data_IF_085870425425
#
_entry.id   IF_085870425425
#
_cell.length_a   1.000
_cell.length_b   1.000
_cell.length_c   1.000
_cell.angle_alpha   90.00
_cell.angle_beta   90.00
_cell.angle_gamma   90.00
#
_symmetry.space_group_name_H-M   'P 1'
#
loop_
_entity.id
_entity.type
_entity.pdbx_description
1 polymer ?
#
# COMPACT_ATOMS: atom_id res chain seq x y z
N UNK A 1 -39.16 -37.92 -24.30
CA UNK A 1 -38.22 -38.06 -25.09
C UNK A 1 -38.17 -36.85 -25.21
N UNK A 2 -36.76 -36.11 -25.25
CA UNK A 2 -36.66 -34.69 -25.57
C UNK A 2 -35.96 -34.33 -26.91
N UNK A 3 -36.65 -33.12 -27.23
CA UNK A 3 -36.64 -32.50 -28.62
C UNK A 3 -35.38 -31.90 -29.22
N UNK A 4 -34.79 -32.39 -29.97
CA UNK A 4 -33.13 -31.83 -30.28
C UNK A 4 -33.86 -30.23 -30.77
N UNK A 5 -33.17 -29.64 -29.83
CA UNK A 5 -33.16 -28.16 -29.55
C UNK A 5 -32.83 -27.40 -31.20
N UNK A 6 -31.78 -27.86 -32.19
CA UNK A 6 -31.20 -27.31 -33.45
C UNK A 6 -32.30 -27.85 -34.28
N UNK A 7 -33.03 -28.79 -34.07
CA UNK A 7 -34.22 -28.75 -34.87
C UNK A 7 -35.08 -28.54 -34.86
N UNK A 8 -35.56 -27.99 -33.47
CA UNK A 8 -36.62 -27.03 -33.20
C UNK A 8 -36.44 -25.85 -33.83
N UNK A 9 -35.26 -24.82 -33.57
CA UNK A 9 -35.17 -24.17 -33.91
C UNK A 9 -34.91 -23.35 -35.25
N UNK A 10 -34.58 -24.84 -36.25
CA UNK A 10 -34.73 -24.38 -37.46
C UNK A 10 -35.83 -24.86 -37.65
N UNK A 11 -36.59 -25.49 -37.99
CA UNK A 11 -38.14 -25.50 -37.99
C UNK A 11 -39.25 -24.13 -37.57
N UNK A 12 -39.16 -23.67 -36.43
CA UNK A 12 -39.67 -21.95 -36.29
C UNK A 12 -38.66 -21.08 -36.63
N UNK A 13 -37.26 -21.11 -37.09
CA UNK A 13 -37.13 -19.36 -37.42
C UNK A 13 -37.78 -18.56 -37.87
N UNK A 14 -38.53 -19.07 -39.01
CA UNK A 14 -39.24 -18.01 -39.86
C UNK A 14 -40.52 -17.13 -38.89
N UNK A 15 -41.17 -17.88 -38.39
CA UNK A 15 -42.08 -17.18 -37.13
C UNK A 15 -40.85 -16.81 -36.33
N UNK A 16 -40.09 -16.84 -35.68
CA UNK A 16 -38.88 -16.13 -34.81
C UNK A 16 -38.88 -14.76 -35.88
N UNK A 17 -38.22 -14.35 -36.69
CA UNK A 17 -38.36 -13.73 -37.89
C UNK A 17 -39.43 -13.09 -37.85
N UNK A 18 -40.31 -13.21 -38.24
CA UNK A 18 -41.50 -12.50 -37.94
C UNK A 18 -42.33 -11.81 -36.53
N UNK A 19 -42.18 -12.36 -35.55
CA UNK A 19 -42.30 -12.20 -34.22
C UNK A 19 -41.50 -10.67 -33.80
N UNK A 20 -39.94 -11.45 -34.32
CA UNK A 20 -38.96 -10.24 -34.68
C UNK A 20 -39.60 -8.70 -34.64
N UNK A 21 -39.81 -8.79 -36.27
CA UNK A 21 -40.53 -7.68 -37.14
C UNK A 21 -41.57 -7.47 -36.25
N UNK A 22 -42.63 -7.91 -36.19
CA UNK A 22 -44.19 -7.30 -35.41
C UNK A 22 -43.90 -6.97 -34.05
N UNK A 23 -42.74 -7.47 -33.62
CA UNK A 23 -43.28 -7.26 -32.06
C UNK A 23 -44.44 -8.07 -31.55
N UNK A 24 -45.09 -9.19 -31.70
CA UNK A 24 -46.40 -9.37 -31.68
C UNK A 24 -46.51 -11.18 -31.03
N UNK A 25 -47.09 -11.32 -30.60
CA UNK A 25 -47.14 -13.12 -30.05
C UNK A 25 -47.87 -13.46 -31.57
N UNK A 26 -47.12 -14.79 -32.22
CA UNK A 26 -47.69 -15.11 -33.32
C UNK A 26 -48.28 -16.84 -32.60
N UNK A 27 -49.32 -16.77 -33.22
CA UNK A 27 -50.50 -18.43 -32.87
C UNK A 27 -50.18 -19.29 -34.30
N UNK A 28 -49.21 -20.27 -34.69
CA UNK A 28 -49.41 -21.08 -35.72
C UNK A 28 -49.93 -22.15 -35.34
N UNK A 29 -50.63 -22.52 -36.66
CA UNK A 29 -51.49 -23.56 -36.34
C UNK A 29 -51.27 -24.66 -38.14
N UNK A 30 -50.00 -25.52 -37.46
CA UNK A 30 -50.00 -26.66 -39.16
C UNK A 30 -51.34 -27.28 -39.24
N UNK A 31 -51.99 -27.62 -40.49
CA UNK A 31 -52.29 -27.89 -40.87
C UNK A 31 -52.39 -29.49 -40.87
N UNK A 32 -53.21 -30.34 -40.32
CA UNK A 32 -52.84 -31.83 -40.47
C UNK A 32 -52.74 -31.79 -41.80
N UNK A 33 -52.17 -32.58 -42.36
CA UNK A 33 -51.80 -33.85 -43.34
C UNK A 33 -52.13 -35.25 -43.04
N UNK A 34 -52.29 -35.60 -44.42
CA UNK A 34 -52.78 -37.26 -44.14
C UNK A 34 -51.61 -38.30 -43.75
N UNK A 35 -50.25 -37.62 -43.24
CA UNK A 35 -49.25 -38.40 -42.73
C UNK A 35 -48.34 -37.51 -41.44
N UNK A 36 -49.25 -36.69 -41.20
CA UNK A 36 -48.09 -35.98 -39.79
C UNK A 36 -49.38 -35.19 -39.37
N UNK A 37 -49.27 -35.70 -37.39
CA UNK A 37 -50.36 -35.06 -36.68
C UNK A 37 -49.73 -33.20 -36.64
N UNK A 38 -50.74 -32.28 -36.84
CA UNK A 38 -50.52 -31.02 -36.42
C UNK A 38 -50.27 -30.51 -35.58
N UNK A 39 -48.94 -29.65 -35.64
CA UNK A 39 -48.34 -29.17 -34.39
C UNK A 39 -48.70 -27.37 -34.31
N UNK A 40 -49.15 -27.10 -33.15
CA UNK A 40 -49.61 -26.01 -32.53
C UNK A 40 -48.74 -25.27 -31.91
N UNK A 41 -48.35 -23.62 -32.22
CA UNK A 41 -47.38 -23.28 -31.27
C UNK A 41 -47.83 -21.83 -30.99
N UNK A 42 -46.93 -21.69 -30.28
CA UNK A 42 -46.73 -19.82 -29.71
C UNK A 42 -45.67 -19.74 -29.64
N UNK A 43 -45.52 -18.21 -30.18
CA UNK A 43 -43.64 -17.76 -30.08
C UNK A 43 -44.59 -16.31 -29.46
N UNK A 44 -43.65 -16.03 -28.47
CA UNK A 44 -44.33 -14.75 -27.65
C UNK A 44 -42.70 -14.11 -27.23
N UNK A 45 -42.33 -12.63 -27.99
CA UNK A 45 -41.46 -12.10 -27.57
C UNK A 45 -41.09 -11.56 -26.37
N UNK A 46 -39.70 -11.88 -25.90
CA UNK A 46 -39.88 -11.27 -24.24
C UNK A 46 -39.44 -9.56 -24.42
N UNK A 47 -40.02 -8.50 -23.93
CA UNK A 47 -39.88 -7.25 -24.24
C UNK A 47 -39.55 -6.37 -23.17
N UNK A 48 -38.86 -5.98 -22.82
CA UNK A 48 -38.64 -4.91 -21.69
C UNK A 48 -38.14 -3.32 -22.30
N UNK A 49 -38.27 -1.99 -21.70
CA UNK A 49 -37.82 -1.15 -22.63
C UNK A 49 -37.78 -0.94 -23.90
N UNK A 50 -38.73 -1.48 -24.59
CA UNK A 50 -38.38 -1.32 -26.58
C UNK A 50 -37.33 -1.92 -26.56
N UNK A 51 -36.60 -3.30 -25.81
CA UNK A 51 -35.44 -3.94 -26.28
C UNK A 51 -35.98 -5.58 -26.22
N UNK A 52 -35.91 -6.54 -27.21
CA UNK A 52 -36.37 -7.80 -27.28
C UNK A 52 -34.92 -8.61 -27.02
N UNK A 53 -35.20 -9.36 -25.93
CA UNK A 53 -34.52 -10.11 -24.97
C UNK A 53 -34.25 -11.80 -25.27
N UNK A 54 -35.56 -11.81 -26.00
CA UNK A 54 -35.37 -12.97 -26.24
C UNK A 54 -36.79 -13.69 -26.85
N UNK A 55 -37.23 -15.23 -26.54
CA UNK A 55 -39.11 -15.64 -26.91
C UNK A 55 -39.04 -16.35 -26.03
N UNK A 56 -40.08 -16.81 -25.84
CA UNK A 56 -41.10 -18.02 -25.03
C UNK A 56 -41.57 -18.74 -25.88
N UNK A 57 -41.52 -19.70 -26.24
CA UNK A 57 -41.62 -20.93 -26.86
C UNK A 57 -42.62 -22.26 -26.38
N UNK A 58 -43.70 -22.37 -27.20
CA UNK A 58 -44.50 -23.43 -26.51
C UNK A 58 -45.28 -24.46 -28.08
N UNK A 59 -45.07 -25.66 -27.57
CA UNK A 59 -45.43 -26.67 -28.63
C UNK A 59 -46.96 -27.29 -28.26
N UNK A 60 -47.40 -27.86 -28.91
CA UNK A 60 -48.60 -29.14 -28.80
C UNK A 60 -48.70 -29.55 -30.26
N UNK A 61 -48.83 -31.39 -29.78
CA UNK A 61 -49.42 -32.19 -30.47
C UNK A 61 -51.19 -31.90 -30.98
N UNK A 62 -51.51 -31.77 -31.63
CA UNK A 62 -52.89 -31.95 -32.07
C UNK A 62 -54.00 -32.65 -31.43
N UNK A 63 -53.12 -33.59 -31.17
CA UNK A 63 -53.58 -35.06 -30.90
C UNK A 63 -54.20 -34.74 -29.14
N UNK A 64 -53.68 -33.90 -28.71
CA UNK A 64 -53.80 -33.17 -26.98
C UNK A 64 -54.50 -32.28 -27.11
N UNK A 65 -55.29 -31.45 -28.04
CA UNK A 65 -56.04 -30.02 -28.55
C UNK A 65 -55.34 -29.13 -29.38
N UNK A 66 -55.93 -27.84 -29.18
CA UNK A 66 -55.05 -26.85 -29.99
C UNK A 66 -55.10 -25.32 -29.45
N UNK A 67 -53.96 -24.60 -29.66
CA UNK A 67 -53.92 -23.24 -29.22
C UNK A 67 -55.07 -22.33 -29.90
N UNK A 68 -55.97 -21.66 -28.81
CA UNK A 68 -56.68 -20.58 -29.41
C UNK A 68 -56.19 -19.25 -29.01
N UNK A 69 -56.46 -18.29 -29.08
CA UNK A 69 -56.32 -16.82 -28.87
C UNK A 69 -56.60 -16.38 -27.38
N UNK A 70 -56.47 -17.51 -26.29
CA UNK A 70 -57.14 -17.27 -24.58
C UNK A 70 -55.39 -17.59 -24.76
N UNK A 71 -54.79 -18.59 -25.06
CA UNK A 71 -53.38 -19.42 -24.69
C UNK A 71 -52.67 -18.48 -25.04
N UNK A 72 -52.67 -17.56 -26.41
CA UNK A 72 -52.04 -16.87 -27.26
C UNK A 72 -51.64 -15.55 -26.27
N UNK A 73 -53.11 -14.84 -25.58
CA UNK A 73 -52.70 -13.88 -25.14
C UNK A 73 -52.06 -13.69 -23.31
N UNK A 74 -52.14 -15.07 -22.84
CA UNK A 74 -51.84 -15.34 -21.42
C UNK A 74 -50.35 -15.71 -21.33
N UNK A 75 -50.21 -16.33 -22.69
CA UNK A 75 -48.39 -16.77 -23.00
C UNK A 75 -48.19 -14.99 -23.26
N UNK A 76 -48.67 -14.18 -24.07
CA UNK A 76 -47.97 -13.07 -24.21
C UNK A 76 -47.89 -12.17 -22.93
N UNK A 77 -48.93 -12.17 -22.10
CA UNK A 77 -48.97 -11.59 -20.40
C UNK A 77 -47.34 -12.51 -19.40
N UNK A 78 -47.43 -13.46 -19.57
CA UNK A 78 -46.08 -14.21 -19.13
C UNK A 78 -44.97 -13.87 -19.89
N UNK A 79 -44.93 -13.69 -20.94
CA UNK A 79 -43.44 -13.07 -21.65
C UNK A 79 -43.19 -11.68 -21.25
N UNK A 80 -44.45 -10.61 -21.22
CA UNK A 80 -44.29 -9.36 -21.00
C UNK A 80 -43.72 -9.35 -19.21
N UNK A 81 -44.14 -10.08 -17.97
CA UNK A 81 -43.58 -10.23 -16.71
C UNK A 81 -42.57 -10.87 -17.02
N UNK A 82 -42.03 -11.93 -17.44
CA UNK A 82 -40.83 -12.60 -17.98
C UNK A 82 -39.76 -11.80 -18.44
N UNK A 83 -39.67 -11.03 -19.17
CA UNK A 83 -39.15 -9.90 -19.97
C UNK A 83 -38.60 -8.59 -18.53
N UNK A 84 -39.59 -8.42 -18.16
CA UNK A 84 -39.63 -7.49 -17.07
C UNK A 84 -38.28 -8.03 -16.05
N UNK A 85 -38.37 -8.96 -15.23
CA UNK A 85 -37.89 -9.54 -14.55
C UNK A 85 -36.43 -10.21 -14.84
N UNK A 86 -36.26 -11.05 -16.19
CA UNK A 86 -34.65 -10.67 -16.47
C UNK A 86 -33.81 -9.37 -16.82
N UNK A 87 -34.76 -8.27 -17.22
CA UNK A 87 -34.10 -7.02 -17.34
C UNK A 87 -33.61 -6.59 -15.91
N UNK A 88 -34.72 -6.41 -15.06
CA UNK A 88 -34.35 -6.28 -13.41
C UNK A 88 -33.06 -6.90 -12.98
N UNK A 89 -33.55 -8.48 -13.55
CA UNK A 89 -32.34 -9.42 -12.70
C UNK A 89 -30.79 -9.00 -13.19
N UNK A 90 -30.44 -8.81 -14.58
CA UNK A 90 -29.59 -8.19 -15.03
C UNK A 90 -29.32 -6.78 -15.33
N UNK A 91 -29.52 -5.78 -14.76
CA UNK A 91 -29.24 -5.10 -14.10
C UNK A 91 -28.77 -4.70 -12.54
N UNK A 92 -28.80 -5.68 -12.20
CA UNK A 92 -29.17 -6.08 -10.67
C UNK A 92 -27.40 -6.86 -10.39
N UNK A 93 -27.03 -7.61 -11.43
CA UNK A 93 -25.93 -8.43 -11.46
C UNK A 93 -25.04 -7.23 -12.04
N UNK A 94 -25.04 -6.37 -13.25
CA UNK A 94 -24.14 -5.17 -13.54
C UNK A 94 -23.43 -4.47 -12.16
N UNK A 95 -25.02 -3.88 -11.40
CA UNK A 95 -24.63 -3.09 -10.60
C UNK A 95 -23.45 -3.88 -9.36
N UNK A 96 -23.99 -4.86 -9.00
CA UNK A 96 -22.76 -5.94 -8.07
C UNK A 96 -21.95 -5.77 -8.62
N UNK A 97 -21.65 -6.40 -9.83
CA UNK A 97 -19.96 -6.24 -10.76
C UNK A 97 -19.19 -4.74 -10.00
N UNK A 98 -19.76 -3.71 -10.73
CA UNK A 98 -19.39 -2.47 -10.64
C UNK A 98 -18.83 -2.05 -9.36
N UNK A 99 -19.84 -2.44 -8.44
CA UNK A 99 -19.61 -2.08 -6.18
C UNK A 99 -18.36 -2.80 -6.37
N UNK A 100 -18.28 -4.35 -6.67
CA UNK A 100 -17.09 -5.23 -6.57
C UNK A 100 -15.73 -4.60 -7.29
N UNK A 101 -15.90 -4.18 -8.75
CA UNK A 101 -14.66 -3.32 -9.33
C UNK A 101 -14.24 -1.90 -8.08
N UNK A 102 -15.36 -1.55 -7.79
CA UNK A 102 -15.07 -0.36 -7.34
C UNK A 102 -14.35 -0.67 -5.91
N UNK A 103 -15.02 -1.41 -4.86
CA UNK A 103 -14.30 -2.15 -4.08
C UNK A 103 -12.97 -2.17 -3.53
N UNK A 104 -13.14 -3.24 -4.95
CA UNK A 104 -11.04 -3.66 -4.87
C UNK A 104 -9.94 -1.98 -5.41
N UNK A 105 -10.63 -1.48 -6.44
CA UNK A 105 -9.84 -0.11 -6.68
C UNK A 105 -10.04 0.66 -5.42
N UNK A 106 -10.82 0.79 -4.53
CA UNK A 106 -10.90 1.67 -3.20
C UNK A 106 -9.74 1.01 -2.21
N UNK A 107 -9.38 -0.48 -2.14
CA UNK A 107 -8.75 -0.56 -1.23
C UNK A 107 -7.24 -1.03 -1.95
N UNK A 108 -7.04 -0.96 -3.28
CA UNK A 108 -5.93 -0.58 -3.83
C UNK A 108 -5.23 0.63 -3.55
N UNK A 109 -5.97 1.85 -3.59
CA UNK A 109 -5.87 3.26 -2.81
C UNK A 109 -5.93 3.33 -1.69
N UNK A 110 -6.72 2.57 -0.44
CA UNK A 110 -6.32 2.73 0.99
C UNK A 110 -4.51 2.54 0.85
N UNK A 111 -4.64 1.23 0.33
CA UNK A 111 -2.99 -0.07 1.12
C UNK A 111 -1.80 1.34 -0.20
N UNK A 112 -1.90 1.73 -1.22
CA UNK A 112 -0.88 3.10 -1.36
C UNK A 112 -1.20 3.86 -0.53
N UNK A 113 -2.39 4.77 -0.04
CA UNK A 113 -1.91 5.73 0.55
C UNK A 113 -1.49 5.84 2.09
N UNK A 114 -1.81 4.24 2.62
CA UNK A 114 -1.10 3.36 3.71
C UNK A 114 0.52 3.61 3.64
N UNK A 115 1.05 3.00 2.26
CA UNK A 115 2.31 2.90 2.47
C UNK A 115 3.09 4.51 2.42
N UNK A 116 2.32 5.21 1.20
CA UNK A 116 2.72 6.86 1.42
C UNK A 116 2.67 7.41 2.85
N UNK A 117 1.99 7.07 3.58
CA UNK A 117 1.93 7.41 5.50
C UNK A 117 2.76 7.38 6.13
N UNK A 118 3.42 6.05 5.81
CA UNK A 118 4.48 5.25 6.76
C UNK A 118 5.59 5.42 5.79
N UNK A 119 5.88 6.18 5.21
CA UNK A 119 7.01 6.74 4.45
C UNK A 119 7.35 8.67 5.05
N UNK A 120 6.07 8.68 4.84
CA UNK A 120 5.96 10.60 5.44
C UNK A 120 5.97 10.39 6.70
N UNK A 121 5.54 9.61 7.80
CA UNK A 121 6.25 9.69 9.00
C UNK A 121 7.59 9.41 9.27
N UNK A 122 8.02 7.83 8.76
CA UNK A 122 9.48 7.78 8.80
C UNK A 122 10.10 8.92 8.61
N UNK A 123 10.19 9.73 7.78
CA UNK A 123 11.31 11.26 7.02
C UNK A 123 10.91 11.98 7.72
N UNK A 124 9.83 12.59 8.02
CA UNK A 124 9.10 13.85 9.77
C UNK A 124 9.61 13.27 10.83
N UNK A 125 10.20 11.53 11.33
CA UNK A 125 10.67 11.20 12.22
C UNK A 125 11.96 11.56 12.18
N UNK A 126 12.55 11.23 11.05
CA UNK A 126 14.12 11.46 11.07
C UNK A 126 14.30 12.89 10.85
N UNK A 127 13.97 13.49 10.40
CA UNK A 127 13.67 15.38 10.22
C UNK A 127 13.87 16.14 11.92
N UNK A 128 12.78 15.19 12.45
CA UNK A 128 12.35 15.51 13.95
C UNK A 128 13.96 15.54 14.63
N UNK A 129 14.47 14.11 14.25
CA UNK A 129 15.28 13.37 15.20
C UNK A 129 16.90 14.80 14.94
N UNK A 130 17.02 14.74 13.82
CA UNK A 130 18.24 15.62 12.81
C UNK A 130 18.19 16.95 13.82
N UNK A 131 16.59 17.60 13.55
CA UNK A 131 16.34 19.01 14.39
C UNK A 131 16.95 19.49 15.63
N UNK A 132 16.58 18.00 16.59
CA UNK A 132 16.70 17.93 17.98
C UNK A 132 18.23 17.88 18.20
N UNK A 133 18.93 17.12 17.57
CA UNK A 133 20.57 16.62 17.48
C UNK A 133 20.76 18.24 17.33
N UNK A 134 20.65 18.99 16.23
CA UNK A 134 21.11 20.55 16.15
C UNK A 134 21.44 21.70 17.00
N UNK A 135 19.82 21.26 17.66
CA UNK A 135 19.34 22.41 18.80
C UNK A 135 20.15 21.68 20.24
N UNK A 136 20.33 20.34 20.22
CA UNK A 136 21.43 19.90 21.26
C UNK A 136 22.54 20.26 21.04
N UNK A 137 23.30 20.08 20.06
CA UNK A 137 24.64 20.27 19.69
C UNK A 137 25.01 21.92 19.80
N UNK A 138 23.88 23.00 19.38
CA UNK A 138 23.85 24.42 19.64
C UNK A 138 24.15 24.83 21.07
N UNK A 139 23.55 24.07 21.24
CA UNK A 139 23.18 24.75 23.34
C UNK A 139 24.42 24.14 23.94
N UNK A 140 24.92 22.71 23.49
CA UNK A 140 25.87 22.38 24.05
C UNK A 140 27.11 23.54 23.66
N UNK A 141 26.98 23.99 22.66
CA UNK A 141 28.58 24.74 21.98
C UNK A 141 28.56 26.31 23.03
N UNK A 142 27.35 26.76 23.17
CA UNK A 142 27.09 27.82 24.03
C UNK A 142 27.34 27.67 25.25
N UNK A 143 27.20 26.56 25.86
CA UNK A 143 27.37 26.22 27.36
C UNK A 143 28.69 26.08 27.06
N UNK A 144 29.42 25.33 26.77
CA UNK A 144 30.95 25.18 27.04
C UNK A 144 31.81 25.75 26.58
N UNK A 145 31.08 26.65 26.07
CA UNK A 145 31.93 27.89 24.82
C UNK A 145 32.76 27.49 24.23
N UNK A 146 32.67 26.56 23.01
CA UNK A 146 33.36 25.41 22.71
C UNK A 146 32.92 25.63 21.22
N UNK A 147 34.03 25.51 20.10
CA UNK A 147 34.03 25.34 18.91
C UNK A 147 34.07 24.14 18.24
N UNK A 148 34.61 22.74 19.15
CA UNK A 148 35.41 21.79 18.78
C UNK A 148 34.37 20.87 19.80
N UNK A 149 32.79 19.83 19.02
CA UNK A 149 31.99 19.26 19.57
C UNK A 149 31.76 18.71 18.04
N UNK A 150 31.36 17.28 18.77
CA UNK A 150 30.68 16.11 18.18
C UNK A 150 29.78 15.65 18.61
N UNK A 151 28.74 14.89 18.15
CA UNK A 151 27.25 14.18 18.68
C UNK A 151 27.69 13.14 17.43
N UNK A 152 27.76 11.48 17.69
CA UNK A 152 27.97 10.39 17.26
C UNK A 152 27.16 9.01 17.42
N UNK A 153 26.34 8.72 16.64
CA UNK A 153 25.28 7.82 17.37
C UNK A 153 25.85 6.42 16.61
N UNK A 154 25.69 5.29 17.63
CA UNK A 154 26.01 4.21 16.94
C UNK A 154 24.54 3.18 16.81
N UNK A 155 24.69 2.83 15.59
CA UNK A 155 23.38 2.04 15.17
C UNK A 155 23.96 0.45 15.27
N UNK A 156 23.24 -0.58 16.44
CA UNK A 156 23.72 -1.80 16.92
C UNK A 156 23.12 -2.57 16.10
N UNK A 157 22.31 -2.23 14.79
CA UNK A 157 22.08 -3.39 13.60
C UNK A 157 22.77 -3.91 12.24
N UNK A 158 23.51 -2.17 12.41
CA UNK A 158 24.52 -2.13 11.55
C UNK A 158 26.00 -1.85 11.63
N UNK A 159 26.09 -1.62 13.25
CA UNK A 159 27.21 -1.58 13.20
C UNK A 159 28.40 -0.61 12.86
N UNK A 160 27.87 0.30 12.42
CA UNK A 160 28.32 2.07 12.46
C UNK A 160 27.75 3.07 13.56
N UNK A 161 28.75 3.59 13.28
CA UNK A 161 28.80 5.10 14.10
C UNK A 161 28.77 6.13 13.19
N UNK A 162 27.99 6.76 13.38
CA UNK A 162 26.98 7.79 12.16
C UNK A 162 27.09 9.36 12.86
N UNK A 163 28.13 10.08 12.36
CA UNK A 163 28.34 11.54 12.96
C UNK A 163 26.90 12.18 12.36
N UNK A 164 26.84 12.43 13.43
CA UNK A 164 25.02 13.42 13.36
C UNK A 164 25.24 14.52 13.13
N UNK A 165 26.21 15.29 14.17
CA UNK A 165 26.88 16.72 14.73
C UNK A 165 28.15 16.84 14.71
N UNK A 166 29.03 17.75 13.48
CA UNK A 166 30.51 17.63 14.24
C UNK A 166 30.77 19.33 13.50
N UNK A 167 31.51 19.72 14.76
CA UNK A 167 32.19 21.22 15.19
C UNK A 167 33.67 21.19 14.79
N UNK A 168 34.56 21.90 14.43
CA UNK A 168 35.93 22.37 14.15
C UNK A 168 36.06 23.18 14.45
N UNK A 169 37.20 24.02 14.65
CA UNK A 169 36.87 25.27 14.92
C UNK A 169 36.29 26.29 14.53
N UNK A 170 35.22 26.14 15.24
CA UNK A 170 34.01 26.76 14.88
C UNK A 170 33.23 26.36 13.33
N UNK A 171 33.65 25.56 12.78
CA UNK A 171 33.26 25.28 11.06
C UNK A 171 32.73 24.35 11.15
N UNK A 172 30.97 23.59 10.75
CA UNK A 172 30.30 22.93 10.41
C UNK A 172 31.30 21.62 9.61
N UNK A 173 32.03 20.51 10.11
CA UNK A 173 32.36 19.89 9.37
C UNK A 173 31.83 18.63 8.67
N UNK A 174 32.00 18.11 7.88
CA UNK A 174 31.45 15.98 7.41
C UNK A 174 32.81 15.23 7.83
N UNK A 175 32.18 14.56 8.44
CA UNK A 175 32.92 12.94 8.77
C UNK A 175 32.30 12.13 8.84
N UNK A 176 32.62 10.94 7.53
CA UNK A 176 31.98 9.59 6.87
C UNK A 176 31.78 8.96 8.38
N UNK A 177 30.55 8.42 7.86
CA UNK A 177 30.61 7.16 8.72
C UNK A 177 31.82 5.73 9.17
N UNK A 178 31.85 5.22 10.04
CA UNK A 178 33.02 4.65 10.71
C UNK A 178 32.17 3.28 11.14
N UNK A 179 32.88 2.35 11.50
CA UNK A 179 32.68 1.06 12.04
C UNK A 179 33.48 1.24 13.54
N UNK A 180 32.92 1.02 14.42
CA UNK A 180 34.12 0.89 15.91
C UNK A 180 35.28 0.42 15.73
N UNK A 181 36.45 1.42 16.45
CA UNK A 181 37.81 0.45 16.31
C UNK A 181 37.59 -0.63 17.70
N UNK A 182 38.63 -1.87 17.17
CA UNK A 182 38.68 -2.62 18.14
C UNK A 182 39.60 -1.70 19.45
N UNK A 183 39.26 -1.54 20.55
CA UNK A 183 39.92 -1.44 21.51
C UNK A 183 39.63 0.59 21.52
N UNK A 184 39.34 0.75 20.49
CA UNK A 184 38.95 2.45 20.66
C UNK A 184 37.71 3.08 21.62
N UNK A 185 37.21 4.31 21.92
CA UNK A 185 36.90 4.91 22.70
C UNK A 185 35.16 4.25 22.87
N UNK A 186 35.00 4.30 21.68
CA UNK A 186 32.96 3.60 21.86
C UNK A 186 33.58 2.08 22.66
N UNK A 187 34.16 1.35 22.56
CA UNK A 187 34.26 -0.15 23.09
C UNK A 187 34.37 0.03 24.46
N UNK A 188 35.15 0.93 25.08
CA UNK A 188 35.54 1.62 26.33
C UNK A 188 34.75 2.58 26.78
N UNK A 189 33.55 3.06 25.91
CA UNK A 189 32.76 3.95 26.88
C UNK A 189 31.31 2.66 27.00
N UNK A 190 31.23 1.19 26.04
CA UNK A 190 30.21 0.46 26.28
C UNK A 190 30.51 -0.33 27.37
N UNK A 191 31.88 -0.41 27.63
CA UNK A 191 32.06 -1.19 28.64
C UNK A 191 32.14 0.03 30.22
N UNK A 192 32.86 0.80 30.42
CA UNK A 192 32.67 2.02 31.42
C UNK A 192 31.82 2.50 31.94
N UNK A 193 30.51 2.84 31.09
CA UNK A 193 29.33 3.95 30.79
C UNK A 193 29.67 4.80 31.47
N UNK A 194 30.90 5.24 31.32
CA UNK A 194 32.20 6.71 32.02
C UNK A 194 32.73 7.66 31.51
N UNK A 195 32.45 8.82 31.21
CA UNK A 195 33.81 9.88 30.27
C UNK A 195 34.41 9.46 30.85
N UNK A 196 35.63 9.23 29.02
CA UNK A 196 37.08 9.49 29.01
C UNK A 196 37.22 10.54 29.04
N UNK A 197 38.39 10.76 29.80
CA UNK A 197 39.10 12.41 29.65
C UNK A 197 40.52 11.55 28.83
N UNK A 198 41.28 12.79 28.06
CA UNK A 198 42.30 12.43 27.42
C UNK A 198 43.00 13.84 28.09
N UNK A 199 43.85 14.19 28.40
CA UNK A 199 44.03 16.00 28.83
C UNK A 199 45.17 16.30 28.57
N UNK A 200 45.97 14.93 27.70
CA UNK A 200 47.26 15.55 27.00
C UNK A 200 47.52 14.81 25.47
N UNK A 201 48.20 15.07 24.61
CA UNK A 201 48.49 14.14 23.56
C UNK A 201 49.21 13.17 23.64
N UNK A 202 49.80 12.47 24.66
CA UNK A 202 50.73 11.75 24.93
C UNK A 202 49.59 10.70 25.37
N UNK A 203 48.53 11.16 26.26
CA UNK A 203 47.61 9.57 26.80
C UNK A 203 46.43 9.85 25.42
N UNK A 204 46.45 10.77 24.73
CA UNK A 204 45.71 10.14 23.48
C UNK A 204 46.60 9.35 22.44
N UNK A 205 47.93 9.50 22.43
CA UNK A 205 48.77 9.03 21.59
C UNK A 205 49.22 7.38 22.45
N UNK A 206 49.00 7.40 23.49
CA UNK A 206 49.09 5.81 24.21
C UNK A 206 47.87 5.09 23.73
N UNK A 207 46.75 5.75 23.93
CA UNK A 207 45.71 5.39 23.66
C UNK A 207 44.96 4.72 22.56
N UNK A 208 46.13 5.13 21.36
CA UNK A 208 46.03 5.32 19.95
C UNK A 208 44.71 5.84 19.22
N UNK A 209 44.31 7.07 19.92
CA UNK A 209 43.27 7.93 19.26
C UNK A 209 43.74 8.27 17.61
N UNK A 210 43.34 8.60 16.99
CA UNK A 210 43.44 8.99 15.67
C UNK A 210 43.09 10.26 15.13
N UNK A 211 43.55 11.26 14.42
CA UNK A 211 42.65 12.13 13.91
C UNK A 211 42.12 12.29 12.95
N UNK A 212 40.56 12.75 12.96
CA UNK A 212 39.56 12.81 11.66
C UNK A 212 40.02 13.09 10.36
N UNK A 213 40.07 12.56 9.36
CA UNK A 213 40.23 13.25 8.20
C UNK A 213 40.30 14.34 7.37
N UNK A 214 41.05 15.83 7.62
CA UNK A 214 40.60 17.19 7.38
C UNK A 214 40.22 18.09 8.78
N UNK A 215 41.01 16.80 9.64
CA UNK A 215 40.85 17.60 11.05
C UNK A 215 42.90 17.93 11.70
N UNK A 216 42.75 18.45 13.12
CA UNK A 216 43.97 18.76 13.28
C UNK A 216 44.09 18.24 14.84
N UNK A 217 44.98 17.51 15.28
CA UNK A 217 44.98 17.70 16.85
C UNK A 217 44.94 17.92 18.26
N UNK A 218 43.84 17.87 18.92
CA UNK A 218 43.61 18.58 19.93
C UNK A 218 44.32 18.08 21.01
N UNK A 219 44.77 19.15 22.23
CA UNK A 219 45.63 19.39 22.96
C UNK A 219 44.92 18.28 24.62
N UNK A 220 43.61 18.12 24.23
CA UNK A 220 42.66 17.73 25.19
C UNK A 220 41.23 17.48 24.82
N UNK A 221 40.52 16.03 25.03
CA UNK A 221 39.92 15.96 24.44
C UNK A 221 38.82 14.84 25.53
N UNK A 222 37.57 14.89 25.46
CA UNK A 222 36.29 14.03 26.40
C UNK A 222 35.49 13.67 25.78
N UNK A 223 35.28 12.16 25.69
CA UNK A 223 33.92 11.31 25.08
C UNK A 223 32.90 11.15 26.06
N UNK A 224 32.10 11.44 26.06
CA UNK A 224 30.71 11.03 26.93
C UNK A 224 29.78 10.09 26.25
N UNK A 225 29.63 9.26 27.38
CA UNK A 225 28.12 8.63 26.70
C UNK A 225 26.97 9.13 26.33
N UNK A 226 26.44 8.47 25.67
CA UNK A 226 24.81 8.59 25.62
C UNK A 226 24.53 7.26 25.91
N UNK A 227 23.60 7.24 26.95
CA UNK A 227 23.36 5.94 27.78
C UNK A 227 21.50 5.81 27.75
N UNK A 228 20.83 5.12 27.04
CA UNK A 228 19.51 4.54 27.13
C UNK A 228 19.26 3.37 27.85
N UNK A 229 18.55 3.26 28.64
CA UNK A 229 18.47 1.78 29.12
C UNK A 229 19.27 1.12 29.25
N UNK A 230 19.90 1.81 29.86
CA UNK A 230 21.86 0.81 30.03
C UNK A 230 22.41 0.82 28.79
N UNK A 231 22.48 1.03 27.92
CA UNK A 231 22.85 0.46 26.80
C UNK A 231 23.62 1.90 26.29
N UNK A 232 24.72 2.37 25.79
CA UNK A 232 25.77 3.23 25.01
C UNK A 232 25.00 3.12 23.94
N UNK A 233 24.23 4.30 22.95
CA UNK A 233 23.68 4.58 21.97
C UNK A 233 24.52 5.00 21.00
N UNK A 234 25.43 5.89 21.78
CA UNK A 234 26.26 7.08 21.11
C UNK A 234 27.46 7.66 22.18
N UNK A 235 27.66 8.80 21.58
CA UNK A 235 28.80 9.47 22.25
C UNK A 235 28.70 10.95 21.86
N UNK A 236 29.00 11.66 22.72
CA UNK A 236 29.54 13.19 22.51
C UNK A 236 31.12 13.47 22.82
N UNK A 237 31.58 14.06 21.88
CA UNK A 237 33.23 14.66 21.71
C UNK A 237 33.23 16.12 21.88
N UNK A 238 34.11 16.33 22.77
CA UNK A 238 34.18 17.84 22.68
C UNK A 238 35.85 17.64 22.60
N UNK A 239 36.24 18.71 22.37
CA UNK A 239 38.04 19.12 21.71
C UNK A 239 38.47 20.35 22.43
N UNK A 240 39.42 20.24 22.62
CA UNK A 240 40.53 21.79 22.85
C UNK A 240 41.79 21.82 22.67
N UNK A 241 41.97 22.62 21.48
CA UNK A 241 42.98 22.86 21.33
C UNK A 241 43.77 23.69 21.52
N UNK A 242 43.68 24.83 22.66
CA UNK A 242 44.34 25.81 22.70
C UNK A 242 44.54 25.03 24.14
N UNK A 243 44.24 24.63 25.15
CA UNK A 243 44.96 23.59 26.07
C UNK A 243 44.89 22.24 26.68
N UNK A 244 46.04 21.91 27.36
CA UNK A 244 45.83 20.67 28.05
C UNK A 244 45.08 20.62 29.41
N UNK A 245 44.78 19.48 29.87
CA UNK A 245 43.98 19.24 31.04
C UNK A 245 42.65 20.57 30.91
N UNK A 246 41.93 21.16 30.03
CA UNK A 246 41.02 21.79 29.70
C UNK A 246 39.46 21.22 30.21
N UNK A 247 39.81 19.71 31.07
CA UNK A 247 38.20 19.65 30.88
C UNK A 247 38.45 18.90 32.83
N UNK A 248 37.79 19.59 33.39
CA UNK A 248 37.91 19.06 35.37
C UNK A 248 36.27 18.90 35.47
N UNK A 249 36.54 18.53 36.45
CA UNK A 249 35.48 17.55 37.19
C UNK A 249 33.91 18.28 36.76
N UNK A 250 34.07 19.49 36.90
CA UNK A 250 32.94 20.79 36.65
C UNK A 250 32.53 20.25 35.13
N UNK A 251 33.07 20.40 33.96
CA UNK A 251 32.83 20.13 33.14
C UNK A 251 32.49 19.03 32.56
N UNK A 252 32.77 17.94 33.41
CA UNK A 252 32.56 16.60 32.86
C UNK A 252 31.02 16.20 33.66
N UNK A 253 30.52 16.99 34.56
CA UNK A 253 29.44 16.92 35.06
C UNK A 253 28.34 17.32 34.11
N UNK A 254 28.14 18.67 33.76
CA UNK A 254 27.53 19.10 32.94
C UNK A 254 27.06 18.83 31.89
#
# INVERSE_FOLDING_TARGET
>A
RGEDANKVLKSINKYISQARLTRTVQLIKDRPSSKVNGLGRIIAPLIAQNQLLGYLYVDMDSIYGTFDNTDRDMLGMLANQGAVALDNAGLIAGLEQKVEERTAQLQEHISELQIINSIQQGLAAELDFQAIVDLVGDKLREVLNSGDIGIRWYDSKTNIITPLYEYEHNQRIYIAPAVPQKGGPFEKLQTTKKPLVFNTTEEQDVFGLSVAPGTDQSKSTVYIPIIVSDSVVGYIITENHEREYAYGESEIRL
#
